data_IF_486588211577
#
_entry.id   IF_486588211577
#
_cell.length_a   1.000
_cell.length_b   1.000
_cell.length_c   1.000
_cell.angle_alpha   90.00
_cell.angle_beta   90.00
_cell.angle_gamma   90.00
#
_symmetry.space_group_name_H-M   'P 1'
#
loop_
_entity.id
_entity.type
_entity.pdbx_description
1 polymer ?
#
# COMPACT_ATOMS: atom_id res chain seq x y z
N UNK A 1 4.79 19.76 -28.83
CA UNK A 1 5.87 19.31 -27.45
C UNK A 1 5.04 17.66 -27.18
N UNK A 2 5.18 16.64 -27.99
CA UNK A 2 4.39 15.70 -27.83
C UNK A 2 5.13 15.25 -26.42
N UNK A 3 4.55 15.14 -25.00
CA UNK A 3 4.61 14.85 -24.02
C UNK A 3 5.55 13.27 -23.89
N UNK A 4 6.59 12.90 -23.94
CA UNK A 4 6.81 11.44 -24.10
C UNK A 4 6.49 10.99 -22.40
N UNK A 5 5.49 9.84 -22.88
CA UNK A 5 5.57 8.61 -22.16
C UNK A 5 6.43 8.51 -21.36
N UNK A 6 6.09 8.64 -19.70
CA UNK A 6 7.52 8.05 -18.66
C UNK A 6 7.82 6.61 -19.15
N UNK A 7 8.93 6.39 -19.49
CA UNK A 7 9.62 5.10 -18.99
C UNK A 7 8.74 4.43 -18.04
N UNK A 8 9.00 2.88 -17.79
CA UNK A 8 8.35 1.88 -16.54
C UNK A 8 9.25 2.36 -15.55
N UNK A 9 10.56 2.70 -15.30
CA UNK A 9 11.24 2.99 -14.67
C UNK A 9 10.64 4.62 -13.59
N UNK A 10 10.69 5.46 -14.14
CA UNK A 10 10.24 6.81 -14.26
C UNK A 10 9.10 6.83 -13.66
N UNK A 11 7.66 6.08 -14.22
CA UNK A 11 6.41 5.49 -13.65
C UNK A 11 6.50 4.99 -11.97
N UNK A 12 7.79 4.13 -12.22
CA UNK A 12 7.96 3.09 -10.83
C UNK A 12 7.76 4.28 -9.67
N UNK A 13 9.39 4.85 -10.21
CA UNK A 13 9.68 6.14 -9.29
C UNK A 13 8.81 7.04 -8.70
N UNK A 14 7.89 7.14 -9.76
CA UNK A 14 6.64 8.29 -8.93
C UNK A 14 6.24 8.32 -8.04
N UNK A 15 5.87 6.85 -7.70
CA UNK A 15 4.76 6.12 -7.07
C UNK A 15 5.73 5.88 -5.62
N UNK A 16 7.05 5.68 -5.47
CA UNK A 16 7.68 5.47 -4.15
C UNK A 16 7.53 7.18 -3.25
N UNK A 17 7.24 7.27 -2.65
CA UNK A 17 8.08 8.20 -1.16
C UNK A 17 9.54 8.45 -1.32
N UNK A 18 9.79 9.67 -0.97
CA UNK A 18 10.75 10.17 -1.05
C UNK A 18 11.20 9.44 0.63
N UNK A 19 12.43 9.82 1.48
CA UNK A 19 12.12 9.43 2.94
C UNK A 19 11.43 10.86 4.01
N UNK A 20 11.64 11.44 3.42
CA UNK A 20 10.66 13.13 4.29
C UNK A 20 9.54 12.77 4.17
N UNK A 21 8.82 12.46 3.17
CA UNK A 21 7.25 12.21 2.59
C UNK A 21 6.56 10.87 3.31
N UNK A 22 7.22 9.79 3.90
CA UNK A 22 6.65 8.47 3.59
C UNK A 22 5.88 8.71 4.99
N UNK A 23 5.72 9.78 5.49
CA UNK A 23 4.72 10.15 6.89
C UNK A 23 3.90 10.97 6.50
N UNK A 24 3.90 11.56 5.24
CA UNK A 24 3.06 12.85 4.68
C UNK A 24 1.75 11.97 4.08
N UNK A 25 0.30 12.03 4.54
CA UNK A 25 -0.59 11.81 4.42
C UNK A 25 -1.58 12.08 2.88
N UNK A 26 -1.47 13.51 2.78
CA UNK A 26 -1.89 14.09 1.86
C UNK A 26 -0.70 13.80 0.18
N UNK A 27 0.47 13.56 0.44
CA UNK A 27 1.37 13.31 -0.55
C UNK A 27 1.35 12.33 -0.91
N UNK A 28 1.01 11.17 0.13
CA UNK A 28 0.36 9.56 -0.53
C UNK A 28 -0.80 9.53 -1.25
N UNK A 29 -1.91 9.77 -0.70
CA UNK A 29 -3.08 10.38 -1.51
C UNK A 29 -2.85 10.50 -2.76
N UNK A 30 -1.76 12.04 -2.87
CA UNK A 30 -1.89 12.20 -4.54
C UNK A 30 -0.49 11.39 -5.22
N UNK A 31 0.20 10.39 -4.80
CA UNK A 31 0.66 9.07 -5.38
C UNK A 31 -0.34 8.46 -5.78
N UNK A 32 -0.75 8.04 -5.08
CA UNK A 32 -2.24 6.75 -4.95
C UNK A 32 -2.85 7.00 -6.37
N UNK A 33 -3.76 8.12 -6.81
CA UNK A 33 -4.51 8.68 -7.68
C UNK A 33 -3.75 8.14 -9.13
N UNK A 34 -1.98 8.01 -9.28
CA UNK A 34 -1.42 7.83 -10.31
C UNK A 34 -1.45 6.14 -10.60
N UNK A 35 -1.84 5.30 -9.42
CA UNK A 35 -1.48 3.88 -9.93
C UNK A 35 -3.01 3.25 -10.38
N UNK A 36 -4.03 4.35 -10.96
CA UNK A 36 -4.95 3.99 -11.61
C UNK A 36 -4.88 4.02 -12.99
N UNK A 37 -4.05 4.61 -13.62
CA UNK A 37 -3.24 4.57 -14.68
C UNK A 37 -2.31 4.05 -14.89
N UNK A 38 -2.24 2.79 -15.07
CA UNK A 38 -0.93 1.88 -14.76
C UNK A 38 -0.74 1.90 -16.51
N UNK A 39 0.81 1.85 -17.13
CA UNK A 39 1.85 1.85 -18.37
C UNK A 39 1.50 0.14 -18.65
N UNK A 40 1.26 -0.17 -19.87
CA UNK A 40 1.36 -1.66 -20.60
C UNK A 40 2.83 -1.79 -20.70
N UNK A 41 3.78 -3.06 -20.59
CA UNK A 41 4.63 -3.04 -21.44
C UNK A 41 4.53 -4.12 -22.41
N UNK A 42 4.71 -4.39 -23.51
CA UNK A 42 4.98 -5.17 -24.79
C UNK A 42 3.47 -5.73 -25.19
N UNK A 43 2.59 -5.04 -24.15
CA UNK A 43 0.95 -5.59 -24.51
C UNK A 43 0.43 -6.07 -22.88
N UNK A 44 1.04 -6.19 -22.33
CA UNK A 44 0.75 -6.57 -20.59
C UNK A 44 1.02 -5.52 -19.85
N UNK A 45 -0.68 -5.90 -19.23
CA UNK A 45 -1.06 -4.47 -18.31
C UNK A 45 -0.22 -4.42 -17.06
N UNK A 46 0.29 -3.65 -16.41
CA UNK A 46 0.96 -3.78 -15.25
C UNK A 46 -0.48 -3.97 -14.17
N UNK A 47 -0.46 -4.23 -13.15
CA UNK A 47 -1.83 -4.56 -12.50
C UNK A 47 -1.30 -4.47 -10.69
N UNK A 48 -0.19 -4.16 -10.55
CA UNK A 48 0.30 -3.05 -9.14
C UNK A 48 1.50 -3.36 -9.08
N UNK A 49 2.46 -2.99 -8.33
CA UNK A 49 3.59 -2.79 -7.82
C UNK A 49 3.79 -3.42 -6.83
N UNK A 50 4.20 -5.00 -6.98
CA UNK A 50 4.91 -5.59 -5.90
C UNK A 50 5.81 -5.35 -5.12
N UNK A 51 5.82 -5.43 -3.70
CA UNK A 51 7.15 -5.60 -2.80
C UNK A 51 6.76 -6.57 -2.21
N UNK A 52 7.85 -7.70 -2.50
CA UNK A 52 7.96 -9.33 -1.62
C UNK A 52 9.55 -9.02 -0.94
N UNK A 53 9.33 -8.88 0.28
CA UNK A 53 10.78 -9.47 1.22
C UNK A 53 10.18 -10.78 1.50
N UNK A 54 9.70 -11.55 1.14
CA UNK A 54 9.28 -13.41 1.14
C UNK A 54 8.10 -13.55 2.41
N UNK A 55 7.14 -12.16 2.30
CA UNK A 55 5.68 -12.07 3.19
C UNK A 55 5.11 -12.42 2.51
N UNK A 56 4.10 -14.04 3.37
CA UNK A 56 2.94 -14.23 2.63
C UNK A 56 1.78 -12.85 2.36
N UNK A 57 1.16 -13.23 1.45
CA UNK A 57 0.31 -12.48 1.15
C UNK A 57 -1.47 -13.18 1.19
N UNK A 58 -2.22 -12.18 1.38
CA UNK A 58 -3.57 -12.47 1.53
C UNK A 58 -4.26 -11.73 0.82
N UNK A 59 -5.46 -12.34 0.09
CA UNK A 59 -6.12 -11.48 -0.50
C UNK A 59 -7.48 -11.06 0.25
N UNK A 60 -7.57 -9.83 -0.10
CA UNK A 60 -9.21 -9.78 0.84
C UNK A 60 -10.44 -9.77 0.12
N UNK A 61 -11.72 -9.63 0.57
CA UNK A 61 -12.81 -9.93 -0.37
C UNK A 61 -13.07 -8.21 -0.61
N UNK A 62 -12.24 -7.61 -1.27
CA UNK A 62 -12.78 -6.26 -1.63
C UNK A 62 -11.27 -5.83 -2.72
N UNK A 63 -11.57 -4.94 -3.50
CA UNK A 63 -10.56 -3.86 -4.23
C UNK A 63 -10.79 -2.44 -3.21
N UNK A 64 -9.85 -2.05 -2.63
CA UNK A 64 -9.63 -0.44 -2.47
C UNK A 64 -9.33 0.23 -3.54
N UNK A 65 -9.30 2.32 -3.51
CA UNK A 65 -8.57 2.48 -3.60
C UNK A 65 -8.86 3.59 -2.29
N UNK A 66 -7.24 4.16 -2.44
CA UNK A 66 -6.92 4.61 -0.77
C UNK A 66 -7.01 6.00 -1.48
N UNK A 67 -8.38 7.18 -0.19
CA UNK A 67 -8.76 7.88 -0.13
C UNK A 67 -8.74 8.26 1.46
N UNK A 68 -8.96 9.51 1.81
CA UNK A 68 -8.72 9.88 3.33
C UNK A 68 -9.21 9.19 4.52
N UNK A 69 -10.58 8.45 3.78
CA UNK A 69 -11.20 7.49 5.11
C UNK A 69 -10.74 6.94 5.71
N UNK A 70 -10.63 5.63 4.02
CA UNK A 70 -9.75 4.51 4.30
C UNK A 70 -8.04 4.57 4.74
N UNK A 71 -7.26 5.76 4.69
CA UNK A 71 -6.07 6.09 5.40
C UNK A 71 -6.74 6.00 6.58
N UNK A 72 -7.21 7.08 7.06
CA UNK A 72 -7.70 7.22 8.68
C UNK A 72 -7.85 6.24 9.10
N UNK A 73 -8.86 4.93 8.78
CA UNK A 73 -9.16 4.22 9.32
C UNK A 73 -7.87 2.95 9.51
N UNK A 74 -7.66 2.72 8.38
CA UNK A 74 -5.86 2.08 8.28
C UNK A 74 -4.63 2.43 9.80
N UNK A 75 -5.06 3.38 9.46
CA UNK A 75 -4.21 4.07 10.78
C UNK A 75 -4.57 4.19 12.18
N UNK A 76 -6.01 4.24 12.54
CA UNK A 76 -6.46 3.59 13.71
C UNK A 76 -6.55 2.29 13.95
N UNK A 77 -6.37 1.40 12.87
CA UNK A 77 -6.44 -0.40 12.89
C UNK A 77 -4.66 -0.06 13.49
N UNK A 78 -3.46 0.86 12.75
CA UNK A 78 -2.59 0.74 13.52
C UNK A 78 -1.86 1.05 14.66
N UNK A 79 -2.42 2.03 15.16
CA UNK A 79 -3.17 2.84 16.87
C UNK A 79 -3.34 1.81 16.86
N UNK A 80 -4.68 0.81 17.71
CA UNK A 80 -4.81 -0.40 18.10
C UNK A 80 -3.74 -1.53 18.19
N UNK A 81 -2.90 -1.75 17.22
CA UNK A 81 -1.77 -2.98 17.64
C UNK A 81 -0.41 -2.51 17.89
N UNK A 82 -0.34 -0.66 18.26
CA UNK A 82 0.55 -0.47 18.81
C UNK A 82 1.59 0.00 17.49
N UNK A 83 1.24 0.51 16.43
CA UNK A 83 2.23 0.48 15.55
C UNK A 83 1.76 2.22 15.10
N UNK A 84 2.53 2.52 13.93
CA UNK A 84 2.28 2.99 13.01
C UNK A 84 1.88 2.75 11.57
N UNK A 85 1.67 3.85 10.93
CA UNK A 85 1.56 3.68 9.09
C UNK A 85 3.13 4.35 8.52
N UNK A 86 3.54 4.30 7.53
CA UNK A 86 4.40 4.39 6.71
C UNK A 86 3.86 4.27 4.95
N UNK A 87 3.98 5.17 4.86
CA UNK A 87 3.26 5.99 2.98
C UNK A 87 4.48 5.84 2.08
N UNK A 88 5.54 4.18 1.90
CA UNK A 88 5.98 4.42 0.85
C UNK A 88 5.21 4.48 -0.64
N UNK A 89 5.35 3.35 -0.99
CA UNK A 89 4.55 3.15 -2.35
C UNK A 89 3.27 2.61 -2.31
N UNK A 90 3.02 1.96 -0.66
CA UNK A 90 2.01 1.43 -0.24
C UNK A 90 1.89 2.04 1.57
N UNK A 91 0.92 1.60 2.31
CA UNK A 91 1.54 2.23 3.96
C UNK A 91 1.55 0.88 3.95
N UNK A 92 2.58 0.76 4.95
CA UNK A 92 3.33 -0.20 5.66
C UNK A 92 2.77 -0.20 7.40
N UNK A 93 2.34 -0.91 8.11
CA UNK A 93 2.44 -0.78 8.95
C UNK A 93 3.43 -1.57 10.11
N UNK A 94 3.78 -0.54 11.16
CA UNK A 94 5.29 -1.01 11.36
C UNK A 94 5.27 -0.44 13.15
N UNK A 95 6.18 -1.40 13.91
CA UNK A 95 6.11 -1.43 15.34
C UNK A 95 6.94 -0.17 15.35
N UNK A 96 6.95 1.11 16.85
CA UNK A 96 8.27 1.66 17.07
C UNK A 96 9.48 1.70 16.67
N UNK A 97 10.02 0.22 16.45
CA UNK A 97 11.14 0.04 16.46
C UNK A 97 11.80 -0.04 15.04
N UNK A 98 10.95 0.27 14.15
CA UNK A 98 10.86 0.27 12.41
C UNK A 98 10.20 -0.76 12.12
N UNK A 99 10.10 -1.95 12.86
CA UNK A 99 9.84 -3.51 12.61
C UNK A 99 8.35 -3.51 11.48
N UNK A 100 8.75 -3.35 10.11
CA UNK A 100 7.56 -3.23 9.39
C UNK A 100 7.00 -5.10 9.94
N UNK A 101 5.04 -4.92 10.28
CA UNK A 101 5.06 -6.24 10.54
C UNK A 101 3.56 -6.19 8.97
N UNK A 102 3.14 -5.52 8.39
CA UNK A 102 2.32 -5.46 7.20
C UNK A 102 2.05 -4.54 6.14
N UNK A 103 1.59 -4.84 4.80
CA UNK A 103 0.99 -3.75 4.15
C UNK A 103 0.17 -4.07 2.90
N UNK A 104 0.06 -3.00 3.52
CA UNK A 104 -1.24 -3.15 2.44
C UNK A 104 -1.37 -2.18 0.75
N UNK A 105 -1.63 -3.69 0.02
CA UNK A 105 -1.82 -2.89 -1.63
C UNK A 105 -3.00 -3.25 -2.08
N UNK A 106 -3.20 -1.99 -3.07
CA UNK A 106 -4.01 -1.56 -4.01
C UNK A 106 -3.70 -1.51 -5.62
N UNK A 107 -3.92 -2.88 -5.63
CA UNK A 107 -3.55 -2.92 -6.76
C UNK A 107 -5.09 -2.98 -7.79
N UNK A 108 -4.69 -2.69 -9.23
CA UNK A 108 -5.57 -2.42 -10.16
C UNK A 108 -7.15 -3.26 -9.86
N UNK A 109 -6.92 -4.71 -9.93
CA UNK A 109 -7.55 -5.72 -9.41
C UNK A 109 -7.67 -6.48 -8.16
N UNK A 110 -7.09 -6.16 -7.43
CA UNK A 110 -6.91 -7.01 -5.67
C UNK A 110 -6.52 -6.06 -4.76
N UNK A 111 -7.10 -6.17 -3.82
CA UNK A 111 -6.17 -5.46 -2.23
C UNK A 111 -5.63 -6.78 -1.96
N UNK A 112 -3.97 -6.81 -1.43
CA UNK A 112 -3.55 -7.54 -1.15
C UNK A 112 -3.08 -7.39 0.52
N UNK A 113 -3.12 -7.75 1.51
CA UNK A 113 -2.07 -7.98 2.47
C UNK A 113 -0.84 -8.37 2.54
N UNK A 114 0.66 -8.03 3.08
CA UNK A 114 1.37 -8.57 2.73
C UNK A 114 1.68 -8.83 4.62
N UNK A 115 1.71 -9.89 5.46
CA UNK A 115 2.29 -9.90 6.79
C UNK A 115 3.48 -10.71 7.32
N UNK A 116 4.45 -10.40 8.46
CA UNK A 116 5.20 -10.80 8.69
C UNK A 116 4.79 -12.09 9.09
N UNK A 117 5.35 -13.33 9.03
CA UNK A 117 4.96 -14.74 9.71
C UNK A 117 5.04 -15.01 10.85
N UNK A 118 6.14 -14.12 11.38
CA UNK A 118 6.78 -14.18 13.07
C UNK A 118 5.56 -13.53 14.10
N UNK A 119 4.79 -12.57 13.77
CA UNK A 119 4.13 -11.23 14.22
C UNK A 119 3.06 -12.33 14.94
N UNK A 120 2.86 -12.10 16.09
CA UNK A 120 2.19 -13.35 16.76
C UNK A 120 0.43 -13.01 16.82
N UNK A 121 0.04 -11.53 16.29
CA UNK A 121 -1.52 -10.86 16.29
C UNK A 121 -1.86 -11.25 14.71
N UNK A 122 -1.35 -11.94 13.76
CA UNK A 122 -1.08 -11.81 12.40
C UNK A 122 -2.77 -11.91 12.34
N UNK A 123 -3.57 -13.00 12.75
CA UNK A 123 -4.96 -13.21 12.59
C UNK A 123 -6.02 -12.08 13.25
N UNK A 124 -5.94 -11.73 14.03
CA UNK A 124 -6.22 -10.61 14.64
C UNK A 124 -6.26 -9.42 13.30
N UNK A 125 -4.95 -8.69 13.65
CA UNK A 125 -4.41 -7.62 12.43
C UNK A 125 -4.90 -7.89 10.74
N UNK A 126 -4.84 -8.73 10.57
CA UNK A 126 -5.85 -9.23 8.66
C UNK A 126 -7.57 -9.14 9.33
N UNK A 127 -7.75 -9.52 10.05
CA UNK A 127 -9.26 -9.07 10.25
C UNK A 127 -9.41 -7.92 10.24
N UNK A 128 -9.20 -7.10 11.19
CA UNK A 128 -9.08 -5.84 11.82
C UNK A 128 -9.02 -4.63 10.13
N UNK A 129 -7.71 -5.10 9.67
CA UNK A 129 -7.75 -4.41 8.19
C UNK A 129 -8.67 -4.61 7.59
N UNK A 130 -9.21 -5.97 6.95
CA UNK A 130 -10.22 -6.09 6.05
C UNK A 130 -11.76 -5.51 7.26
N UNK A 131 -11.78 -5.37 8.25
CA UNK A 131 -12.77 -4.74 8.59
C UNK A 131 -13.03 -3.19 8.18
N UNK A 132 -11.87 -2.89 8.65
CA UNK A 132 -11.30 -1.09 8.35
C UNK A 132 -11.78 -0.75 6.92
N UNK A 133 -11.30 -1.33 6.36
CA UNK A 133 -10.94 -0.95 4.83
C UNK A 133 -12.18 -1.47 3.62
N UNK A 134 -13.66 -1.61 4.27
CA UNK A 134 -15.06 -1.59 4.01
C UNK A 134 -15.66 -0.46 3.63
N UNK A 135 -15.78 -0.22 2.52
CA UNK A 135 -16.17 1.04 1.84
C UNK A 135 -17.84 1.14 2.79
#
# INVERSE_FOLDING_TARGET
MEATEPSLGQYVASLKASKDLVRDREAFLERCQRKYQTPSLAGFPMVGLGGSCGKPAFLLPLVIRFDQDTVLALEAVAERFGMYVEYGAYPHLKLPDETEIAAVQDWTNATLVFLRPSYEHKEELLVAIAEALKP
#
